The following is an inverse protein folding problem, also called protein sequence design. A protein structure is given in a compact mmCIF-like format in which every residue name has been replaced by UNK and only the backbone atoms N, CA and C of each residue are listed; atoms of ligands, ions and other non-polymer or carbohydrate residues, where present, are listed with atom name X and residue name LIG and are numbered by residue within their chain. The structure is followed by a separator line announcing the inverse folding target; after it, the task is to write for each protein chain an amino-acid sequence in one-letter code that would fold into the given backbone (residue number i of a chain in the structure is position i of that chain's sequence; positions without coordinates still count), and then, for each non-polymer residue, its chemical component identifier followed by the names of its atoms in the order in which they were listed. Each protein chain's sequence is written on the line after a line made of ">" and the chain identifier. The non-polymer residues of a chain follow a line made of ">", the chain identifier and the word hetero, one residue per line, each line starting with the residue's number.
data_IF_427376945178
#
_entry.id   IF_427376945178
#
_cell.length_a   1.000
_cell.length_b   1.000
_cell.length_c   1.000
_cell.angle_alpha   90.00
_cell.angle_beta   90.00
_cell.angle_gamma   90.00
#
_symmetry.space_group_name_H-M   'P 1'
#
loop_
_entity.id
_entity.type
_entity.pdbx_description
1 polymer ?
#
# COMPACT_ATOMS: atom_id res chain seq x y z
N UNK A 1 -5.59 -20.51 17.09
CA UNK A 1 -5.61 -21.90 16.83
C UNK A 1 -5.54 -22.28 15.48
N UNK A 2 -5.44 -23.26 14.19
CA UNK A 2 -5.36 -23.34 13.10
C UNK A 2 -6.99 -24.04 12.64
N UNK A 3 -7.65 -23.29 11.60
CA UNK A 3 -9.05 -23.61 11.15
C UNK A 3 -9.07 -25.17 10.22
N UNK A 4 -9.08 -25.94 10.62
CA UNK A 4 -9.02 -27.29 9.39
C UNK A 4 -10.52 -27.50 8.66
N UNK A 5 -10.65 -28.02 8.02
CA UNK A 5 -11.82 -29.01 7.22
C UNK A 5 -11.82 -30.18 8.03
N UNK A 6 -13.00 -30.95 7.85
CA UNK A 6 -12.99 -32.73 8.23
C UNK A 6 -11.81 -33.45 7.42
N UNK A 7 -11.14 -33.16 6.50
CA UNK A 7 -10.07 -33.78 5.88
C UNK A 7 -8.59 -33.20 5.92
N UNK A 8 -8.69 -32.50 7.45
CA UNK A 8 -7.55 -32.23 8.11
C UNK A 8 -6.71 -30.75 6.94
N UNK A 9 -7.55 -30.27 5.97
CA UNK A 9 -6.93 -28.79 5.11
C UNK A 9 -7.49 -27.88 5.79
N UNK A 10 -6.03 -26.93 5.85
CA UNK A 10 -6.22 -25.52 6.73
C UNK A 10 -7.03 -24.56 5.46
N UNK A 11 -8.00 -23.88 6.65
CA UNK A 11 -8.62 -22.99 5.54
C UNK A 11 -8.84 -21.57 6.51
N UNK A 12 -8.15 -21.41 7.41
CA UNK A 12 -8.07 -20.00 8.11
C UNK A 12 -8.08 -18.77 7.26
N UNK A 13 -7.24 -18.84 6.23
CA UNK A 13 -7.26 -18.07 5.03
C UNK A 13 -8.11 -17.82 4.23
N UNK A 14 -8.75 -18.70 3.81
CA UNK A 14 -9.85 -19.01 3.06
C UNK A 14 -11.08 -18.25 4.26
N UNK A 15 -11.09 -18.43 5.48
CA UNK A 15 -12.01 -18.17 5.95
C UNK A 15 -11.93 -16.72 6.67
N UNK A 16 -11.07 -16.26 6.72
CA UNK A 16 -10.77 -14.41 7.47
C UNK A 16 -10.85 -14.09 6.19
N UNK A 17 -10.26 -14.45 4.74
CA UNK A 17 -10.88 -13.44 3.60
C UNK A 17 -12.05 -12.96 3.34
N UNK A 18 -12.65 -14.08 3.13
CA UNK A 18 -14.56 -14.55 2.78
C UNK A 18 -14.96 -13.60 4.19
N UNK A 19 -14.74 -13.85 5.80
CA UNK A 19 -15.01 -12.81 6.54
C UNK A 19 -15.24 -11.79 6.76
N UNK A 20 -13.79 -10.68 6.14
CA UNK A 20 -13.17 -9.73 6.25
C UNK A 20 -14.83 -9.22 4.72
N UNK A 21 -14.35 -10.20 3.09
CA UNK A 21 -15.40 -9.68 2.12
C UNK A 21 -16.66 -9.23 2.75
N UNK A 22 -17.64 -10.51 3.12
CA UNK A 22 -18.69 -10.52 3.58
C UNK A 22 -18.93 -9.05 4.42
N UNK A 23 -18.34 -8.66 5.48
CA UNK A 23 -18.16 -7.11 6.17
C UNK A 23 -18.30 -6.17 5.85
N UNK A 24 -17.26 -6.13 4.65
CA UNK A 24 -17.36 -4.92 3.86
C UNK A 24 -18.33 -4.99 2.45
N UNK A 25 -18.88 -5.86 2.15
CA UNK A 25 -19.91 -6.15 1.44
C UNK A 25 -21.28 -5.47 2.06
N UNK A 26 -21.33 -6.27 3.75
CA UNK A 26 -22.83 -5.52 4.45
C UNK A 26 -22.42 -3.74 4.46
N UNK A 27 -21.30 -2.94 5.13
CA UNK A 27 -20.96 -2.11 5.48
C UNK A 27 -20.76 -0.76 4.16
N UNK A 28 -20.55 -1.61 3.00
CA UNK A 28 -20.38 -0.33 2.13
C UNK A 28 -21.40 -0.86 1.16
N UNK A 29 -22.21 -1.88 0.67
CA UNK A 29 -23.00 -2.14 -0.34
C UNK A 29 -22.86 -1.95 -1.54
N UNK A 30 -21.68 -2.41 -2.16
CA UNK A 30 -21.51 -1.34 -3.85
C UNK A 30 -22.19 -2.31 -4.70
N UNK A 31 -22.27 -1.56 -5.89
CA UNK A 31 -22.82 -1.35 -6.80
C UNK A 31 -21.87 -2.62 -7.78
N UNK A 32 -20.68 -2.25 -7.94
CA UNK A 32 -19.60 -3.42 -8.38
C UNK A 32 -18.54 -3.80 -7.54
N UNK A 33 -18.07 -5.14 -7.81
CA UNK A 33 -16.50 -5.50 -6.61
C UNK A 33 -15.89 -6.31 -7.81
N UNK A 34 -14.59 -5.79 -7.60
CA UNK A 34 -13.33 -6.82 -8.40
C UNK A 34 -12.43 -6.88 -7.06
N UNK A 35 -11.36 -7.93 -7.50
CA UNK A 35 -10.41 -8.47 -6.25
C UNK A 35 -9.20 -8.27 -7.03
N UNK A 36 -8.37 -7.69 -6.62
CA UNK A 36 -7.23 -7.92 -7.32
C UNK A 36 -6.21 -8.96 -6.87
N UNK A 37 -5.27 -9.48 -7.11
CA UNK A 37 -4.71 -10.51 -7.19
C UNK A 37 -2.64 -10.45 -7.53
N UNK A 38 -1.74 -10.54 -6.68
CA UNK A 38 -0.72 -10.37 -7.43
C UNK A 38 -0.55 -11.71 -8.16
N UNK A 39 0.57 -11.47 -9.61
CA UNK A 39 1.21 -12.72 -9.75
C UNK A 39 2.35 -13.04 -9.67
N UNK A 40 2.53 -14.30 -9.10
CA UNK A 40 3.88 -15.12 -8.82
C UNK A 40 4.75 -14.54 -9.88
N UNK A 41 5.52 -13.27 -10.64
CA UNK A 41 6.46 -12.96 -11.72
C UNK A 41 7.06 -11.63 -11.32
N UNK A 42 7.99 -11.28 -11.68
CA UNK A 42 8.50 -10.35 -11.67
C UNK A 42 7.60 -8.38 -11.79
N UNK A 43 7.64 -8.09 -11.07
CA UNK A 43 7.22 -6.41 -11.36
C UNK A 43 8.09 -5.99 -12.19
N UNK A 44 7.96 -4.11 -12.41
CA UNK A 44 8.58 -3.52 -13.04
C UNK A 44 9.62 -3.05 -11.61
N UNK A 45 8.97 -2.98 -10.66
CA UNK A 45 9.66 -2.52 -9.32
C UNK A 45 10.98 -3.52 -9.02
N UNK A 46 10.94 -5.14 -9.25
CA UNK A 46 11.71 -5.93 -10.17
C UNK A 46 13.40 -5.29 -10.83
N UNK A 47 12.67 -4.74 -11.76
CA UNK A 47 13.31 -4.68 -13.30
C UNK A 47 14.29 -3.42 -12.45
N UNK A 48 13.68 -2.57 -11.30
CA UNK A 48 14.06 -1.31 -11.73
C UNK A 48 15.33 -0.90 -10.00
N UNK A 49 14.87 -1.98 -9.17
CA UNK A 49 15.72 -2.34 -8.21
C UNK A 49 15.95 -3.99 -7.45
N UNK A 50 17.01 -4.31 -7.68
CA UNK A 50 17.10 -5.97 -7.68
C UNK A 50 17.07 -6.43 -5.61
N UNK A 51 17.30 -5.31 -5.29
CA UNK A 51 17.08 -5.52 -3.98
C UNK A 51 15.38 -5.13 -3.26
N UNK A 52 14.67 -5.12 -4.44
CA UNK A 52 12.67 -4.85 -3.94
C UNK A 52 12.39 -6.40 -3.20
N UNK A 53 11.63 -6.30 -2.72
CA UNK A 53 11.49 -6.90 -1.47
C UNK A 53 12.27 -8.67 -1.33
N UNK A 54 13.62 -8.33 -1.65
CA UNK A 54 14.81 -9.48 -1.82
C UNK A 54 14.77 -10.11 -0.05
N UNK A 55 14.07 -9.20 0.70
CA UNK A 55 14.25 -10.20 2.27
C UNK A 55 12.86 -10.23 3.01
N UNK A 56 11.46 -10.50 2.20
CA UNK A 56 10.75 -10.80 2.11
C UNK A 56 10.44 -12.36 1.83
N UNK A 57 9.80 -13.03 3.33
CA UNK A 57 9.72 -14.35 3.43
C UNK A 57 9.12 -15.15 2.28
N UNK A 58 9.43 -16.31 1.75
CA UNK A 58 8.49 -16.91 0.68
C UNK A 58 6.92 -17.48 1.64
N UNK A 59 5.78 -17.67 0.86
CA UNK A 59 4.60 -17.85 1.47
C UNK A 59 4.43 -19.00 2.10
N UNK A 60 3.86 -19.37 3.57
CA UNK A 60 3.74 -20.63 4.21
C UNK A 60 3.07 -21.21 2.69
N UNK A 61 3.44 -22.73 2.53
CA UNK A 61 2.84 -23.74 1.53
C UNK A 61 1.48 -23.53 2.10
N UNK A 62 1.05 -24.25 3.66
CA UNK A 62 -0.02 -24.05 4.09
C UNK A 62 -1.43 -22.98 3.60
N UNK A 63 -0.58 -21.30 3.06
CA UNK A 63 -1.06 -20.32 3.02
C UNK A 63 -1.48 -20.21 0.98
N UNK A 64 -0.29 -20.78 0.43
CA UNK A 64 -0.40 -20.76 -0.75
C UNK A 64 -1.07 -21.59 -1.26
N UNK A 65 -1.37 -23.12 -1.26
CA UNK A 65 -2.49 -24.46 -1.83
C UNK A 65 -3.97 -24.08 -0.90
N UNK A 66 -4.21 -23.05 0.12
CA UNK A 66 -5.60 -22.09 0.08
C UNK A 66 -6.06 -20.71 -0.87
N UNK A 67 -4.75 -19.90 -1.26
CA UNK A 67 -4.83 -19.29 -2.53
C UNK A 67 -6.14 -19.50 -3.62
N UNK A 68 -5.57 -20.80 -4.37
CA UNK A 68 -5.89 -21.49 -5.43
C UNK A 68 -7.21 -21.73 -5.40
N UNK A 69 -8.28 -22.48 -4.09
CA UNK A 69 -9.15 -22.42 -3.74
C UNK A 69 -10.24 -21.13 -3.33
N UNK A 70 -9.27 -20.48 -2.73
CA UNK A 70 -9.94 -19.38 -2.36
C UNK A 70 -10.68 -18.31 -3.95
N UNK A 71 -9.47 -18.30 -4.91
CA UNK A 71 -9.76 -17.66 -6.05
C UNK A 71 -11.26 -18.58 -6.96
N UNK A 72 -10.50 -19.96 -7.24
CA UNK A 72 -12.55 -20.64 -7.40
C UNK A 72 -13.10 -20.50 -6.67
N UNK A 73 -13.69 -20.58 -5.69
CA UNK A 73 -14.81 -20.30 -4.77
C UNK A 73 -15.08 -18.73 -5.08
N UNK A 74 -14.13 -17.83 -5.39
CA UNK A 74 -14.76 -16.07 -5.46
C UNK A 74 -15.17 -16.05 -6.88
N UNK A 75 -14.84 -16.82 -7.84
CA UNK A 75 -15.21 -17.04 -9.44
C UNK A 75 -16.76 -17.35 -9.08
N UNK A 76 -16.62 -18.58 -8.49
CA UNK A 76 -18.27 -19.17 -8.39
C UNK A 76 -18.99 -18.65 -7.27
N UNK A 77 -18.79 -17.78 -6.82
CA UNK A 77 -19.62 -16.80 -6.08
C UNK A 77 -20.11 -15.29 -6.82
N UNK A 78 -19.18 -15.26 -8.30
CA UNK A 78 -19.90 -14.26 -9.12
C UNK A 78 -18.88 -13.10 -9.22
N UNK A 79 -17.70 -13.00 -8.16
CA UNK A 79 -16.47 -12.25 -8.20
C UNK A 79 -15.73 -11.86 -9.51
N UNK A 80 -15.38 -10.53 -9.74
CA UNK A 80 -14.49 -10.29 -10.81
C UNK A 80 -12.81 -10.82 -10.11
N UNK A 81 -12.56 -11.38 -10.75
CA UNK A 81 -10.93 -11.49 -9.99
C UNK A 81 -9.49 -10.80 -11.18
N UNK A 82 -9.13 -9.68 -10.56
CA UNK A 82 -8.02 -9.44 -11.67
C UNK A 82 -6.72 -9.35 -11.22
N UNK A 83 -5.93 -9.61 -12.49
CA UNK A 83 -4.69 -9.38 -11.81
C UNK A 83 -3.63 -8.64 -13.15
N UNK A 84 -2.78 -8.55 -12.94
CA UNK A 84 -1.90 -7.42 -14.29
C UNK A 84 -0.21 -8.24 -14.35
N UNK A 85 0.10 -8.69 -15.78
CA UNK A 85 1.38 -8.92 -15.53
C UNK A 85 2.44 -7.91 -15.87
N UNK A 86 3.55 -7.86 -14.97
CA UNK A 86 4.70 -7.18 -14.52
C UNK A 86 3.99 -5.97 -13.65
N UNK A 87 3.23 -6.10 -13.06
CA UNK A 87 2.58 -4.75 -11.91
C UNK A 87 2.11 -5.54 -10.77
N UNK A 88 1.67 -5.22 -9.65
CA UNK A 88 1.10 -5.52 -8.36
C UNK A 88 0.06 -5.25 -7.98
N UNK A 89 -0.99 -5.95 -7.15
CA UNK A 89 -2.10 -5.69 -6.75
C UNK A 89 -2.31 -4.48 -6.62
N UNK A 90 -1.96 -3.40 -5.59
CA UNK A 90 -1.63 -1.93 -5.20
C UNK A 90 -1.61 -1.32 -6.55
N UNK A 91 -1.02 -1.37 -7.59
CA UNK A 91 -0.91 -1.11 -9.16
C UNK A 91 -2.52 -0.83 -9.70
N UNK A 92 -3.00 -2.34 -9.80
CA UNK A 92 -4.51 -2.47 -10.23
C UNK A 92 -5.50 -1.39 -9.44
N UNK A 93 -5.02 -1.23 -7.78
CA UNK A 93 -5.87 -0.73 -7.12
C UNK A 93 -6.20 0.61 -7.72
N UNK A 94 -4.92 1.53 -7.43
CA UNK A 94 -4.18 2.67 -8.34
C UNK A 94 -5.07 3.15 -9.67
N UNK A 95 -5.10 1.90 -10.35
CA UNK A 95 -6.09 1.88 -12.12
C UNK A 95 -7.52 2.29 -11.50
N UNK A 96 -7.73 1.40 -10.97
CA UNK A 96 -9.63 1.63 -10.58
C UNK A 96 -9.96 2.79 -9.66
N UNK A 97 -8.87 3.26 -8.69
CA UNK A 97 -9.34 4.52 -8.17
C UNK A 97 -9.48 5.91 -8.77
N UNK A 98 -8.22 5.61 -9.85
CA UNK A 98 -7.93 6.88 -10.96
C UNK A 98 -9.45 6.69 -12.00
N UNK A 99 -10.08 5.74 -12.52
CA UNK A 99 -10.87 5.16 -13.08
C UNK A 99 -12.34 5.89 -12.74
N UNK A 100 -12.46 5.31 -11.19
CA UNK A 100 -13.72 6.00 -10.50
C UNK A 100 -13.63 7.86 -10.86
N UNK A 101 -12.19 8.21 -10.10
CA UNK A 101 -11.95 9.47 -10.10
C UNK A 101 -12.41 10.01 -11.27
N UNK A 102 -11.81 9.98 -12.55
CA UNK A 102 -12.10 10.55 -13.86
C UNK A 102 -13.33 10.12 -14.12
N UNK A 103 -14.47 9.35 -13.98
CA UNK A 103 -16.05 9.41 -14.33
C UNK A 103 -16.87 9.70 -12.99
N UNK A 104 -15.95 10.25 -11.72
CA UNK A 104 -17.13 10.88 -11.33
C UNK A 104 -17.42 9.77 -9.94
N UNK A 105 -16.99 8.36 -9.59
CA UNK A 105 -17.45 7.34 -9.09
C UNK A 105 -17.00 7.39 -7.61
N UNK A 106 -17.83 6.81 -6.49
CA UNK A 106 -17.62 6.79 -5.71
C UNK A 106 -16.13 5.52 -5.47
N UNK A 107 -15.01 5.20 -5.03
CA UNK A 107 -14.28 4.37 -5.04
C UNK A 107 -13.87 4.28 -3.35
N UNK A 108 -14.36 2.81 -2.96
CA UNK A 108 -13.72 1.92 -1.55
C UNK A 108 -12.51 1.10 -1.81
N UNK A 109 -11.33 0.92 -1.27
CA UNK A 109 -10.15 0.89 -1.40
C UNK A 109 -10.29 -0.31 -0.28
N UNK A 110 -10.32 -1.69 -0.54
CA UNK A 110 -10.13 -2.28 0.99
C UNK A 110 -8.64 -3.61 0.75
N UNK A 111 -7.75 -3.26 1.25
CA UNK A 111 -6.75 -3.46 1.89
C UNK A 111 -6.00 -3.81 3.03
N UNK A 112 -4.99 -4.55 3.41
CA UNK A 112 -4.18 -4.88 4.43
C UNK A 112 -2.61 -4.16 4.07
N UNK A 113 -2.54 -3.01 3.39
CA UNK A 113 -1.15 -2.38 2.99
C UNK A 113 -2.07 -0.86 3.19
N UNK A 114 -0.94 -0.19 3.84
CA UNK A 114 -0.95 1.35 4.46
C UNK A 114 -0.56 2.30 3.05
N UNK A 115 -0.06 1.43 1.79
CA UNK A 115 0.74 2.15 1.22
C UNK A 115 -0.49 2.61 0.29
N UNK A 116 -1.78 1.97 0.63
CA UNK A 116 -2.69 2.74 -0.56
C UNK A 116 -3.25 3.53 -0.38
N UNK A 117 -2.97 4.20 1.24
CA UNK A 117 -3.35 5.53 1.94
C UNK A 117 -2.93 6.58 0.53
N UNK A 118 -2.05 6.65 0.09
CA UNK A 118 -1.53 7.28 -1.06
C UNK A 118 -2.53 8.04 -2.19
N UNK A 119 -3.42 6.97 -2.64
CA UNK A 119 -4.58 6.89 -3.37
C UNK A 119 -5.86 7.73 -2.76
N UNK A 120 -5.64 7.72 -1.59
CA UNK A 120 -7.20 8.72 -1.12
C UNK A 120 -7.01 10.37 -1.58
N UNK A 121 -8.71 10.32 -2.21
CA UNK A 121 -9.18 11.59 -2.66
C UNK A 121 -10.35 12.08 -2.41
N UNK A 122 -11.07 13.06 -3.10
CA UNK A 122 -12.52 13.42 -2.40
C UNK A 122 -13.07 12.29 -3.28
N UNK A 123 -13.23 11.11 -4.21
CA UNK A 123 -13.76 9.99 -4.64
C UNK A 123 -13.60 8.72 -3.93
N UNK A 124 -12.47 8.69 -3.35
CA UNK A 124 -11.34 7.82 -3.19
C UNK A 124 -11.10 7.58 -1.82
N UNK A 125 -12.08 6.23 -0.99
CA UNK A 125 -11.53 6.05 0.64
C UNK A 125 -11.00 4.94 0.38
N UNK A 126 -10.19 5.09 1.41
CA UNK A 126 -9.16 3.35 1.69
C UNK A 126 -9.88 2.86 3.13
N UNK A 127 -9.80 1.47 3.38
CA UNK A 127 -10.38 0.16 4.12
C UNK A 127 -9.75 -0.62 4.62
N UNK A 128 -8.75 -0.03 5.30
CA UNK A 128 -7.29 -1.27 6.15
C UNK A 128 -7.68 -2.08 7.16
N UNK A 129 -7.81 -3.21 6.35
CA UNK A 129 -8.16 -4.31 7.07
C UNK A 129 -6.95 -4.48 8.06
N UNK A 130 -7.83 -5.45 9.04
CA UNK A 130 -7.06 -5.94 9.99
C UNK A 130 -7.74 -6.83 11.24
N UNK A 131 -7.05 -7.54 11.94
CA UNK A 131 -7.43 -8.23 12.97
C UNK A 131 -6.83 -8.29 14.37
N UNK A 132 -8.66 -8.02 14.58
CA UNK A 132 -7.67 -7.87 16.53
C UNK A 132 -8.68 -8.79 16.98
N UNK A 133 -8.06 -9.34 18.15
CA UNK A 133 -8.56 -10.81 19.06
C UNK A 133 -9.43 -11.68 17.67
N UNK A 134 -8.68 -11.75 16.99
CA UNK A 134 -9.36 -12.77 16.19
C UNK A 134 -10.82 -12.24 15.63
N UNK A 135 -11.33 -11.18 15.70
CA UNK A 135 -12.15 -10.50 14.97
C UNK A 135 -11.71 -9.95 13.76
N UNK A 136 -12.19 -9.92 12.51
CA UNK A 136 -12.11 -8.88 11.45
C UNK A 136 -12.26 -7.34 12.02
N UNK A 137 -11.58 -6.72 11.59
CA UNK A 137 -11.70 -4.97 11.80
C UNK A 137 -11.42 -4.82 10.50
N UNK A 138 -12.02 -3.15 10.46
CA UNK A 138 -11.51 -2.20 9.27
C UNK A 138 -11.88 -0.72 9.90
N UNK A 139 -10.82 0.14 9.35
CA UNK A 139 -10.54 1.48 9.81
C UNK A 139 -10.68 2.18 8.31
N UNK A 140 -11.72 2.83 8.06
CA UNK A 140 -11.96 3.94 7.47
C UNK A 140 -10.83 4.70 7.02
N UNK A 141 -9.97 5.53 6.13
CA UNK A 141 -9.24 6.61 6.28
C UNK A 141 -9.83 7.20 4.79
N UNK A 142 -10.03 8.51 4.55
CA UNK A 142 -10.34 9.67 4.26
C UNK A 142 -9.08 11.08 3.90
N UNK A 143 -9.64 12.25 3.28
CA UNK A 143 -8.47 13.23 3.46
C UNK A 143 -8.45 13.42 4.47
N UNK A 144 -9.59 14.32 5.74
CA UNK A 144 -9.13 14.27 6.70
C UNK A 144 -8.72 13.52 7.48
N UNK A 145 -9.30 12.27 7.72
CA UNK A 145 -8.14 10.89 8.71
C UNK A 145 -6.68 11.17 8.35
N UNK A 146 -6.58 11.41 6.72
CA UNK A 146 -5.03 11.48 6.77
C UNK A 146 -4.47 12.78 7.35
N UNK A 147 -4.92 13.66 6.84
CA UNK A 147 -4.46 15.05 7.62
C UNK A 147 -4.21 15.13 8.95
N UNK A 148 -5.18 14.46 9.85
CA UNK A 148 -5.22 14.19 11.30
C UNK A 148 -4.00 13.41 11.70
N UNK A 149 -3.60 12.07 11.26
CA UNK A 149 -3.05 11.75 11.69
C UNK A 149 -1.57 11.96 11.06
N UNK A 150 -1.44 11.93 10.05
CA UNK A 150 -0.08 12.29 8.97
C UNK A 150 0.41 13.82 9.11
N UNK A 151 -0.64 15.07 9.45
CA UNK A 151 -0.54 16.12 9.06
C UNK A 151 0.00 16.90 7.40
N UNK A 152 -0.17 16.12 6.65
CA UNK A 152 -0.01 15.99 4.97
C UNK A 152 -1.21 15.42 4.10
N UNK A 153 -0.98 16.04 2.97
CA UNK A 153 -2.62 15.29 1.96
C UNK A 153 -1.75 13.97 1.86
N UNK A 154 -2.91 13.16 1.78
CA UNK A 154 -2.42 11.49 0.98
C UNK A 154 -1.56 11.56 -0.19
N UNK A 155 -1.37 12.34 -0.84
CA UNK A 155 -0.58 12.28 -1.82
C UNK A 155 0.68 12.03 -1.72
N UNK A 156 1.28 13.33 -0.39
CA UNK A 156 2.57 13.18 0.03
C UNK A 156 2.89 12.50 1.04
N UNK A 157 1.81 11.06 1.59
CA UNK A 157 2.47 9.89 1.65
C UNK A 157 3.44 9.20 1.20
N UNK A 158 3.62 9.26 0.43
CA UNK A 158 4.61 8.78 -0.80
C UNK A 158 6.58 9.61 -0.77
N UNK A 159 6.25 10.59 -0.35
CA UNK A 159 7.25 11.68 -0.36
C UNK A 159 8.20 11.13 1.10
N UNK A 160 7.24 11.31 1.94
CA UNK A 160 7.57 10.29 3.55
C UNK A 160 8.24 9.30 3.16
N UNK A 161 7.22 8.22 2.60
CA UNK A 161 7.70 6.96 2.24
C UNK A 161 9.47 7.12 1.30
N UNK A 162 9.54 7.89 0.66
CA UNK A 162 11.18 7.89 -0.20
C UNK A 162 11.87 8.38 0.85
N UNK A 163 11.41 9.24 1.70
CA UNK A 163 12.71 10.08 2.30
C UNK A 163 12.68 8.51 3.97
N UNK A 164 12.25 7.96 4.21
CA UNK A 164 12.57 7.11 5.58
C UNK A 164 12.34 5.67 4.92
N UNK A 165 12.28 5.31 3.86
CA UNK A 165 12.52 4.39 3.31
C UNK A 165 11.45 3.36 3.58
N UNK A 166 11.25 1.55 3.64
CA UNK A 166 10.56 0.88 3.87
C UNK A 166 11.47 -0.61 4.09
N UNK A 167 11.42 -0.63 5.12
CA UNK A 167 12.53 -2.44 5.60
C UNK A 167 11.45 -3.58 4.93
N UNK A 168 10.27 -3.17 5.18
CA UNK A 168 9.22 -4.58 4.60
C UNK A 168 9.56 -4.46 3.03
N UNK A 169 9.47 -3.79 2.06
CA UNK A 169 10.12 -3.72 0.89
C UNK A 169 11.20 -4.03 0.42
N UNK A 170 12.19 -3.63 1.53
CA UNK A 170 13.76 -3.18 1.39
C UNK A 170 13.84 -1.99 0.39
N UNK A 171 13.14 -1.12 0.52
CA UNK A 171 13.34 0.21 -0.04
C UNK A 171 13.77 1.20 0.92
N UNK A 172 15.07 1.33 0.56
CA UNK A 172 16.43 2.14 1.21
C UNK A 172 15.76 3.31 1.80
N UNK A 173 15.14 4.48 1.57
CA UNK A 173 14.75 5.83 1.58
C UNK A 173 16.34 6.59 2.02
N UNK A 174 16.76 7.62 2.56
CA UNK A 174 17.85 8.23 2.84
C UNK A 174 18.02 7.75 4.02
N UNK A 175 19.63 7.11 4.03
CA UNK A 175 20.41 7.03 5.12
C UNK A 175 20.15 7.53 6.61
N UNK A 176 19.35 7.71 7.79
CA UNK A 176 19.77 8.34 9.15
C UNK A 176 18.44 9.06 8.96
N UNK A 177 17.82 9.34 8.32
CA UNK A 177 16.38 9.77 7.90
C UNK A 177 15.05 8.89 8.27
N UNK A 178 14.65 8.99 9.52
CA UNK A 178 13.13 8.59 10.11
C UNK A 178 11.87 8.88 9.77
N UNK A 179 11.16 8.20 10.22
CA UNK A 179 9.47 8.70 9.85
C UNK A 179 9.22 10.15 10.53
N UNK A 180 9.90 10.49 11.82
CA UNK A 180 9.67 11.53 11.78
C UNK A 180 10.10 12.97 11.06
N UNK A 181 11.32 13.00 10.93
CA UNK A 181 12.35 13.86 9.92
C UNK A 181 11.80 14.22 8.73
N UNK A 182 11.15 12.66 8.04
CA UNK A 182 10.60 12.79 6.99
C UNK A 182 9.37 13.68 6.95
N UNK A 183 8.34 13.12 7.96
CA UNK A 183 7.18 13.86 8.26
C UNK A 183 7.31 15.20 8.50
N UNK A 184 8.05 15.68 9.09
CA UNK A 184 9.16 17.36 9.09
C UNK A 184 9.43 17.69 8.40
N UNK A 185 10.04 17.71 7.28
CA UNK A 185 10.40 17.74 5.76
C UNK A 185 9.45 17.74 4.91
N UNK A 186 8.18 17.06 4.99
CA UNK A 186 7.14 16.45 4.04
C UNK A 186 6.27 18.12 4.32
N UNK A 187 5.85 18.09 5.47
CA UNK A 187 5.02 18.80 6.04
C UNK A 187 5.34 20.32 5.59
N UNK A 188 6.67 20.87 5.67
CA UNK A 188 7.07 21.79 5.63
C UNK A 188 6.95 22.25 3.99
N UNK A 189 7.78 21.64 3.43
CA UNK A 189 8.13 21.77 2.07
C UNK A 189 7.14 21.07 1.15
N UNK A 190 6.53 20.31 1.36
CA UNK A 190 5.09 19.98 0.45
C UNK A 190 5.37 18.13 -0.34
N UNK A 191 6.45 18.35 -1.15
CA UNK A 191 7.06 17.06 -1.73
C UNK A 191 8.60 17.14 -1.87
N UNK A 192 9.00 15.95 -2.25
CA UNK A 192 10.15 15.43 -1.92
C UNK A 192 11.10 16.47 -3.10
N UNK A 193 10.66 17.09 -3.95
CA UNK A 193 11.48 17.71 -5.43
C UNK A 193 11.18 19.11 -4.65
N UNK A 194 10.35 19.46 -3.90
CA UNK A 194 10.75 21.22 -3.21
C UNK A 194 11.36 21.16 -2.12
N UNK A 195 11.78 19.97 -1.32
CA UNK A 195 12.91 19.61 -0.71
C UNK A 195 14.26 19.67 -1.14
N UNK A 196 14.32 19.30 -2.09
CA UNK A 196 15.72 18.80 -2.78
C UNK A 196 15.73 20.55 -3.43
N UNK A 197 14.78 21.36 -3.83
CA UNK A 197 15.24 22.67 -4.69
C UNK A 197 15.75 23.46 -4.21
N UNK A 198 14.69 23.48 -2.62
CA UNK A 198 14.98 24.61 -1.70
C UNK A 198 16.39 24.40 -0.67
N UNK A 199 17.19 23.08 -1.03
CA UNK A 199 17.90 22.61 0.05
C UNK A 199 19.21 23.16 0.19
N UNK A 200 19.64 23.86 -0.77
CA UNK A 200 20.90 25.17 -0.49
C UNK A 200 20.59 26.08 -0.21
N UNK A 201 19.06 26.68 -0.17
CA UNK A 201 18.85 28.27 -0.12
C UNK A 201 18.49 28.51 1.30
N UNK A 202 17.91 27.33 1.64
CA UNK A 202 17.00 27.22 2.93
C UNK A 202 17.92 27.26 4.76
N UNK A 203 18.12 28.47 5.68
CA UNK A 203 18.23 28.52 6.65
C UNK A 203 17.66 26.81 7.29
N UNK A 204 16.12 26.68 7.10
CA UNK A 204 15.17 25.56 7.89
C UNK A 204 15.76 24.66 8.07
N UNK A 205 16.58 23.53 7.55
CA UNK A 205 17.41 22.42 7.11
C UNK A 205 18.71 22.62 7.99
N UNK A 206 19.29 22.21 9.01
CA UNK A 206 20.70 21.99 9.60
C UNK A 206 21.32 21.62 8.82
N UNK A 207 22.28 21.89 8.54
CA UNK A 207 23.62 21.39 7.77
C UNK A 207 23.92 19.78 7.77
N UNK A 208 23.66 19.37 9.30
CA UNK A 208 24.21 17.87 9.42
C UNK A 208 22.83 16.59 8.86
N UNK A 209 21.79 17.69 8.69
CA UNK A 209 20.79 16.97 7.54
C UNK A 209 20.59 16.86 5.90
N UNK A 210 21.07 18.54 5.91
CA UNK A 210 21.34 18.95 4.18
C UNK A 210 22.27 17.43 3.92
N UNK A 211 23.67 17.33 4.33
CA UNK A 211 24.49 16.42 4.10
C UNK A 211 23.80 15.35 4.19
N UNK A 212 23.27 15.05 4.80
CA UNK A 212 22.43 13.56 4.65
C UNK A 212 21.15 13.42 3.29
N UNK A 213 20.71 14.36 3.38
CA UNK A 213 19.83 14.19 2.00
C UNK A 213 20.77 14.09 0.51
N UNK A 214 21.73 15.56 0.81
CA UNK A 214 22.80 15.60 -0.72
C UNK A 214 23.12 13.89 -0.44
N UNK A 215 23.76 13.46 -0.16
CA UNK A 215 24.09 11.91 -0.39
C UNK A 215 23.29 11.07 -0.94
N UNK A 216 21.86 10.95 -0.28
CA UNK A 216 20.70 10.27 0.02
C UNK A 216 19.84 10.17 -1.12
N UNK A 217 20.10 11.23 -2.10
CA UNK A 217 19.40 11.88 -2.90
C UNK A 217 18.86 10.89 -4.01
N UNK A 218 20.01 10.37 -4.42
CA UNK A 218 19.52 9.00 -5.63
C UNK A 218 18.83 8.51 -5.11
N UNK A 219 19.12 7.56 -3.82
CA UNK A 219 18.32 6.72 -3.41
C UNK A 219 16.93 7.21 -2.55
N UNK A 220 16.79 8.25 -2.20
CA UNK A 220 15.06 8.83 -2.62
C UNK A 220 14.52 9.24 -3.46
N UNK A 221 14.99 9.37 -4.45
CA UNK A 221 14.39 9.60 -5.80
C UNK A 221 14.15 8.41 -6.06
N UNK A 222 15.00 6.71 -6.14
CA UNK A 222 14.54 5.77 -6.24
C UNK A 222 13.68 5.04 -5.64
N UNK A 223 13.85 4.77 -4.18
CA UNK A 223 12.51 4.93 -3.10
C UNK A 223 11.15 5.79 -3.52
N UNK A 224 10.98 6.90 -3.96
CA UNK A 224 9.52 7.72 -4.43
C UNK A 224 9.47 6.07 -5.41
N UNK A 225 9.86 6.13 -6.26
CA UNK A 225 9.66 5.70 -7.83
C UNK A 225 9.04 4.34 -7.26
N UNK A 226 9.70 3.68 -6.56
CA UNK A 226 9.52 1.98 -5.82
C UNK A 226 8.18 1.73 -4.79
N UNK A 227 7.99 3.04 -4.15
CA UNK A 227 6.83 3.04 -3.36
C UNK A 227 5.40 3.43 -3.92
N UNK A 228 5.86 4.49 -5.30
CA UNK A 228 4.52 4.94 -5.86
C UNK A 228 3.81 3.87 -6.32
N UNK A 229 2.40 3.71 -6.30
CA UNK A 229 1.42 3.13 -6.90
C UNK A 229 1.25 3.62 -8.46
N UNK A 230 0.92 2.83 -9.65
CA UNK A 230 1.01 3.62 -10.75
C UNK A 230 -0.74 3.05 -11.25
#
# INVERSE_FOLDING_TARGET
>A
PMLSNKKGQITNGIYGFLSTLNKLMNEVKPDAVAIAFDLPVPTFRHKMYDGYKATRKKMPEELASQLSILKELLKSLGYKLVTAEGYEADDILGTFAKHCEENNHECVLATGDKDSLQLISKDVTVRIASTKFGKAESTLYDEEKIKEVYKVPPKSLIDIKALQGDSSDNIPGVKGIGEKTAKELVSKFGSLENIYENLENTDEIKDSLKNKLLIGKKDAFMSYKLGQIN
#
